data_IF_465895437427
#
_entry.id   IF_465895437427
#
_cell.length_a   1.000
_cell.length_b   1.000
_cell.length_c   1.000
_cell.angle_alpha   90.00
_cell.angle_beta   90.00
_cell.angle_gamma   90.00
#
_symmetry.space_group_name_H-M   'P 1'
#
loop_
_entity.id
_entity.type
_entity.pdbx_description
1 polymer ?
#
# COMPACT_ATOMS: atom_id res chain seq x y z
N UNK A 1 29.90 19.04 -7.12
CA UNK A 1 29.28 18.43 -8.30
C UNK A 1 29.08 16.64 -7.64
N UNK A 2 30.32 16.05 -7.18
CA UNK A 2 30.36 14.88 -6.15
C UNK A 2 29.02 15.00 -5.43
N UNK A 3 29.08 15.82 -4.62
CA UNK A 3 27.93 15.91 -3.28
C UNK A 3 26.46 16.39 -4.16
N UNK A 4 26.16 16.47 -4.93
CA UNK A 4 25.06 17.04 -5.76
C UNK A 4 24.89 15.76 -6.15
N UNK A 5 25.55 14.46 -6.83
CA UNK A 5 26.01 13.35 -7.58
C UNK A 5 25.03 12.79 -6.22
N UNK A 6 25.56 12.56 -5.28
CA UNK A 6 24.99 11.83 -3.75
C UNK A 6 23.99 11.93 -3.27
N UNK A 7 23.44 13.46 -3.00
CA UNK A 7 22.30 13.92 -2.94
C UNK A 7 20.95 13.06 -3.80
N UNK A 8 21.62 13.62 -5.23
CA UNK A 8 19.87 12.88 -6.47
C UNK A 8 20.27 11.60 -6.00
N UNK A 9 21.70 10.59 -5.92
CA UNK A 9 21.13 9.34 -5.50
C UNK A 9 20.54 8.27 -4.49
N UNK A 10 20.33 9.16 -3.25
CA UNK A 10 19.94 9.32 -2.17
C UNK A 10 18.50 9.03 -2.22
N UNK A 11 18.06 10.31 -2.85
CA UNK A 11 16.59 10.74 -3.41
C UNK A 11 16.00 9.41 -4.27
N UNK A 12 16.83 9.21 -4.74
CA UNK A 12 16.42 8.02 -6.35
C UNK A 12 15.84 6.84 -5.55
N UNK A 13 17.36 6.30 -4.55
CA UNK A 13 17.73 5.26 -3.85
C UNK A 13 15.98 4.95 -2.80
N UNK A 14 15.73 6.23 -1.89
CA UNK A 14 14.97 6.15 -1.58
C UNK A 14 13.27 6.23 -2.57
N UNK A 15 13.33 6.74 -3.14
CA UNK A 15 12.04 6.76 -3.95
C UNK A 15 12.01 4.86 -4.71
N UNK A 16 12.93 5.17 -4.92
CA UNK A 16 12.96 3.44 -5.21
C UNK A 16 12.36 2.42 -4.57
N UNK A 17 12.96 2.66 -3.34
CA UNK A 17 12.83 1.62 -2.11
C UNK A 17 11.27 2.26 -2.03
N UNK A 18 10.66 3.14 -1.79
CA UNK A 18 9.15 3.23 -1.17
C UNK A 18 8.57 2.61 -1.94
N UNK A 19 8.60 2.99 -3.40
CA UNK A 19 7.96 2.42 -4.33
C UNK A 19 7.82 0.64 -4.58
N UNK A 20 8.92 0.33 -4.49
CA UNK A 20 9.24 -1.15 -4.34
C UNK A 20 8.51 -2.02 -3.53
N UNK A 21 8.70 -1.48 -1.61
CA UNK A 21 8.28 -1.81 -0.66
C UNK A 21 6.60 -1.94 -0.50
N UNK A 22 6.17 -1.02 -1.15
CA UNK A 22 4.64 -0.27 -1.19
C UNK A 22 4.22 -1.13 -2.57
N UNK A 23 4.78 -1.47 -3.10
CA UNK A 23 4.08 -2.16 -4.47
C UNK A 23 3.33 -3.63 -4.63
N UNK A 24 4.02 -4.23 -3.73
CA UNK A 24 3.32 -5.60 -3.34
C UNK A 24 2.03 -5.25 -2.13
N UNK A 25 2.33 -4.52 -1.29
CA UNK A 25 1.61 -4.21 -0.29
C UNK A 25 -0.02 -3.54 -0.76
N UNK A 26 0.17 -2.79 -1.26
CA UNK A 26 -0.74 -1.81 -1.93
C UNK A 26 -1.48 -2.97 -3.25
N UNK A 27 -0.70 -3.63 -3.65
CA UNK A 27 -1.49 -5.08 -4.89
C UNK A 27 -2.68 -4.13 -5.84
N UNK A 28 -1.77 -2.99 -6.28
CA UNK A 28 -2.66 -2.22 -7.34
C UNK A 28 -3.46 -2.86 -8.87
N UNK A 29 -2.55 -4.21 -9.13
CA UNK A 29 -2.97 -5.31 -10.09
C UNK A 29 -4.35 -5.61 -9.13
N UNK A 30 -4.30 -6.72 -8.02
CA UNK A 30 -5.25 -6.99 -6.94
C UNK A 30 -6.51 -6.14 -7.17
N UNK A 31 -6.33 -4.85 -6.64
CA UNK A 31 -7.19 -4.19 -5.82
C UNK A 31 -7.63 -3.71 -7.23
N UNK A 32 -6.94 -3.72 -8.43
CA UNK A 32 -7.72 -3.21 -9.38
C UNK A 32 -9.47 -4.50 -10.21
N UNK A 33 -8.64 -4.91 -9.84
CA UNK A 33 -9.64 -6.70 -10.20
C UNK A 33 -10.87 -6.31 -9.35
N UNK A 34 -11.12 -6.06 -7.81
CA UNK A 34 -11.90 -6.07 -6.83
C UNK A 34 -13.01 -4.62 -6.98
N UNK A 35 -12.26 -3.97 -7.51
CA UNK A 35 -12.85 -2.77 -7.77
C UNK A 35 -13.36 -2.09 -8.74
N UNK A 36 -12.82 -3.07 -10.02
CA UNK A 36 -13.94 -3.38 -11.39
C UNK A 36 -15.12 -3.04 -11.67
N UNK A 37 -15.74 -3.66 -10.78
CA UNK A 37 -18.07 -4.16 -10.54
C UNK A 37 -18.03 -2.56 -10.00
N UNK A 38 -17.22 -1.73 -9.43
CA UNK A 38 -18.30 -0.49 -8.76
C UNK A 38 -17.93 0.43 -10.13
N UNK A 39 -17.79 0.31 -11.04
CA UNK A 39 -17.30 1.69 -12.21
C UNK A 39 -17.73 0.87 -13.33
N UNK A 40 -18.00 -0.51 -13.57
CA UNK A 40 -18.78 -1.21 -14.57
C UNK A 40 -19.97 -0.12 -15.26
N UNK A 41 -21.27 0.26 -14.31
CA UNK A 41 -21.87 0.77 -14.35
C UNK A 41 -22.06 2.61 -15.30
N UNK A 42 -20.39 2.69 -15.17
CA UNK A 42 -20.63 4.59 -14.99
C UNK A 42 -20.28 5.05 -16.41
N UNK A 43 -20.66 5.81 -16.97
CA UNK A 43 -20.04 6.63 -18.22
C UNK A 43 -18.85 6.67 -17.86
N UNK A 44 -17.61 6.50 -18.84
CA UNK A 44 -16.29 6.48 -18.82
C UNK A 44 -15.31 7.75 -18.65
N UNK A 45 -16.67 9.18 -18.20
CA UNK A 45 -16.22 10.39 -17.91
C UNK A 45 -16.17 10.51 -16.07
N UNK A 46 -17.18 9.91 -15.83
CA UNK A 46 -17.46 9.63 -14.16
C UNK A 46 -16.46 9.10 -13.51
N UNK A 47 -16.40 7.39 -14.29
CA UNK A 47 -15.24 6.58 -14.39
C UNK A 47 -14.05 6.86 -14.31
N UNK A 48 -13.26 7.88 -15.20
CA UNK A 48 -12.30 8.57 -14.64
C UNK A 48 -12.20 9.47 -13.40
N UNK A 49 -13.19 10.18 -13.10
CA UNK A 49 -13.17 11.53 -12.22
C UNK A 49 -12.98 10.67 -10.58
N UNK A 50 -14.11 9.24 -10.43
CA UNK A 50 -13.92 8.25 -8.79
C UNK A 50 -12.72 7.66 -9.13
N UNK A 51 -11.81 6.90 -10.36
CA UNK A 51 -10.81 6.67 -10.66
C UNK A 51 -9.31 7.67 -9.74
N UNK A 52 -9.62 8.92 -10.54
CA UNK A 52 -8.82 10.07 -9.92
C UNK A 52 -9.06 10.21 -8.24
N UNK A 53 -10.07 10.71 -7.76
CA UNK A 53 -10.44 10.89 -6.56
C UNK A 53 -9.93 9.83 -5.84
N UNK A 54 -9.70 8.74 -5.80
CA UNK A 54 -9.62 7.69 -4.95
C UNK A 54 -7.91 7.30 -5.22
N UNK A 55 -7.15 7.49 -6.05
CA UNK A 55 -5.72 7.60 -6.49
C UNK A 55 -5.88 9.12 -5.79
N UNK A 56 -6.11 10.11 -5.28
CA UNK A 56 -5.73 11.28 -4.53
C UNK A 56 -5.64 10.69 -3.37
N UNK A 57 -7.10 10.38 -2.82
CA UNK A 57 -7.55 9.70 -1.46
C UNK A 57 -6.19 9.04 -0.66
N UNK A 58 -5.70 7.86 -1.60
CA UNK A 58 -4.95 6.97 -1.34
C UNK A 58 -3.94 7.70 -0.94
N UNK A 59 -3.03 8.78 -2.00
CA UNK A 59 -2.06 9.98 -1.91
C UNK A 59 -1.98 10.25 -0.53
N UNK A 60 -3.11 10.93 -0.46
CA UNK A 60 -3.31 12.06 0.78
C UNK A 60 -3.28 11.08 2.17
N UNK A 61 -4.22 9.84 2.54
CA UNK A 61 -3.75 9.32 2.67
C UNK A 61 -2.56 8.63 3.56
N UNK A 62 -1.83 8.04 2.94
CA UNK A 62 -0.02 7.55 2.45
C UNK A 62 0.70 8.85 2.99
N UNK A 63 0.21 10.33 2.35
CA UNK A 63 1.47 11.33 2.98
C UNK A 63 0.88 12.04 4.42
N UNK A 64 -0.05 11.46 4.92
CA UNK A 64 -0.88 12.01 5.92
C UNK A 64 0.13 11.02 6.95
N UNK A 65 -0.34 9.68 6.75
CA UNK A 65 0.63 8.67 7.37
C UNK A 65 2.18 8.55 7.88
N UNK A 66 2.68 9.28 6.31
CA UNK A 66 4.55 9.33 6.91
C UNK A 66 4.50 10.55 7.93
N UNK A 67 3.66 11.43 7.77
CA UNK A 67 3.87 12.83 8.28
C UNK A 67 3.56 12.77 9.84
N UNK A 68 2.19 12.04 10.12
CA UNK A 68 2.04 11.95 11.55
C UNK A 68 2.60 10.43 11.88
N UNK A 69 2.98 9.96 11.57
CA UNK A 69 4.10 8.63 11.99
C UNK A 69 5.16 9.05 13.22
N UNK A 70 5.98 9.90 12.79
CA UNK A 70 6.77 10.42 14.02
C UNK A 70 6.15 10.99 15.22
N UNK A 71 5.12 11.59 15.01
CA UNK A 71 4.22 11.92 16.28
C UNK A 71 3.86 11.09 16.99
N UNK A 72 2.74 10.00 16.44
CA UNK A 72 3.01 8.98 16.62
C UNK A 72 3.36 8.02 17.44
N UNK A 73 4.64 7.79 16.88
CA UNK A 73 5.90 6.94 17.93
C UNK A 73 6.51 8.08 18.80
N UNK A 74 6.56 9.73 18.97
CA UNK A 74 7.06 9.94 20.18
C UNK A 74 5.37 9.90 20.93
N UNK A 75 4.00 10.15 20.82
CA UNK A 75 3.07 10.43 21.95
C UNK A 75 3.37 8.57 22.59
N UNK A 76 3.39 7.69 21.71
CA UNK A 76 3.57 6.30 22.64
C UNK A 76 4.54 5.76 23.16
N UNK A 77 5.71 6.90 23.11
CA UNK A 77 7.18 6.49 23.49
C UNK A 77 7.42 4.82 22.42
N UNK A 78 7.04 5.15 21.65
CA UNK A 78 7.26 3.49 20.45
C UNK A 78 8.87 3.78 20.03
N UNK A 79 9.58 2.83 20.18
CA UNK A 79 11.38 2.90 19.51
C UNK A 79 10.89 2.00 18.40
N UNK A 80 11.44 2.92 16.90
CA UNK A 80 11.86 2.65 15.75
C UNK A 80 11.92 1.02 15.46
N UNK A 81 12.77 0.46 16.14
CA UNK A 81 12.37 -1.49 15.68
C UNK A 81 10.90 -2.15 16.30
N UNK A 82 10.85 -1.43 17.39
CA UNK A 82 9.31 -2.10 17.49
C UNK A 82 8.41 -2.22 16.77
N UNK A 83 7.98 -0.69 15.81
CA UNK A 83 7.50 -0.92 15.33
C UNK A 83 7.62 -1.39 13.61
N UNK A 84 8.87 -1.05 13.15
CA UNK A 84 9.25 -2.26 12.27
C UNK A 84 8.70 -3.67 12.45
N UNK A 85 9.12 -4.12 13.94
CA UNK A 85 8.71 -5.36 13.86
C UNK A 85 7.50 -5.51 13.76
N UNK A 86 6.20 -4.88 14.72
CA UNK A 86 5.07 -4.93 14.39
C UNK A 86 4.45 -4.70 13.35
N UNK A 87 5.08 -3.69 12.07
CA UNK A 87 4.26 -3.30 11.02
C UNK A 87 4.75 -4.71 10.22
N UNK A 88 5.73 -4.85 10.27
CA UNK A 88 6.43 -6.12 9.19
C UNK A 88 5.61 -7.69 9.71
N UNK A 89 4.91 -7.83 10.66
CA UNK A 89 4.38 -9.15 11.61
C UNK A 89 2.53 -8.90 11.08
N UNK A 90 1.95 -7.50 10.35
CA UNK A 90 0.91 -7.49 10.23
C UNK A 90 0.93 -7.77 8.49
N UNK A 91 2.10 -7.01 7.84
CA UNK A 91 1.93 -7.79 6.49
C UNK A 91 2.36 -9.02 5.71
N UNK A 92 3.29 -9.46 7.14
CA UNK A 92 2.95 -10.96 7.08
C UNK A 92 1.75 -11.58 7.21
N UNK A 93 0.75 -11.29 8.06
CA UNK A 93 -0.42 -11.80 8.22
C UNK A 93 -1.12 -11.09 6.47
N UNK A 94 -1.21 -10.12 6.52
CA UNK A 94 -2.11 -9.76 4.99
C UNK A 94 -1.86 -10.58 4.00
N UNK A 95 -0.30 -11.00 3.88
CA UNK A 95 0.26 -11.97 2.79
C UNK A 95 -0.01 -13.30 3.03
N UNK A 96 0.04 -13.73 3.78
CA UNK A 96 -0.71 -15.04 4.29
C UNK A 96 -2.02 -15.25 3.82
N UNK A 97 -3.08 -14.09 4.73
CA UNK A 97 -4.02 -14.28 4.11
C UNK A 97 -4.61 -14.32 2.73
N UNK A 98 -3.96 -13.25 1.98
CA UNK A 98 -4.17 -13.22 0.60
C UNK A 98 -3.91 -14.36 -0.24
N UNK A 99 -2.56 -15.54 -0.17
CA UNK A 99 -2.13 -16.52 0.27
C UNK A 99 -3.50 -18.03 -0.15
N UNK A 100 -4.16 -17.77 1.38
CA UNK A 100 -4.93 -18.75 2.02
C UNK A 100 -6.33 -18.39 1.25
N UNK A 101 -6.72 -17.33 0.84
CA UNK A 101 -8.27 -16.72 0.30
C UNK A 101 -8.26 -17.58 -1.50
N UNK A 102 -7.22 -17.20 -1.72
CA UNK A 102 -6.82 -17.63 -3.41
C UNK A 102 -7.29 -19.64 -3.22
N UNK A 103 -6.85 -20.02 -2.12
CA UNK A 103 -6.94 -21.67 -1.98
C UNK A 103 -8.76 -22.08 -1.83
N UNK A 104 -9.65 -21.01 -1.09
CA UNK A 104 -10.90 -21.26 -0.79
C UNK A 104 -11.74 -20.80 -1.75
N UNK A 105 -11.62 -19.85 -2.89
CA UNK A 105 -12.79 -19.62 -3.84
C UNK A 105 -13.61 -21.03 -4.64
N UNK A 106 -13.80 -22.01 -3.60
CA UNK A 106 -14.98 -22.39 -3.88
C UNK A 106 -16.17 -22.85 -3.36
N UNK A 107 -15.85 -22.67 -1.93
CA UNK A 107 -17.15 -23.10 -0.91
C UNK A 107 -17.24 -21.60 0.26
N UNK A 108 -16.44 -20.61 0.34
CA UNK A 108 -17.29 -19.73 1.39
C UNK A 108 -17.10 -18.37 0.45
N UNK A 109 -18.27 -17.59 0.89
CA UNK A 109 -18.45 -16.02 0.71
C UNK A 109 -17.50 -15.25 1.33
N UNK A 110 -16.97 -14.38 1.01
CA UNK A 110 -16.18 -13.22 0.92
C UNK A 110 -16.46 -13.06 2.75
N UNK A 111 -15.36 -13.48 3.66
CA UNK A 111 -15.57 -13.33 4.63
C UNK A 111 -14.29 -12.89 5.57
N UNK A 112 -13.98 -12.37 4.52
CA UNK A 112 -12.26 -11.46 4.76
C UNK A 112 -12.98 -9.73 4.46
N UNK A 113 -14.35 -9.42 4.46
CA UNK A 113 -14.96 -8.17 4.15
C UNK A 113 -15.91 -8.20 5.27
N UNK A 114 -15.59 -8.34 6.55
CA UNK A 114 -17.26 -8.15 7.49
C UNK A 114 -17.40 -7.07 8.10
N UNK A 115 -18.80 -7.07 7.59
CA UNK A 115 -19.17 -5.39 7.44
C UNK A 115 -18.83 -4.40 6.43
N UNK A 116 -18.88 -5.02 4.92
CA UNK A 116 -19.60 -3.83 3.86
C UNK A 116 -20.32 -4.86 3.35
N UNK A 117 -21.08 -5.75 3.57
CA UNK A 117 -22.22 -6.21 3.14
C UNK A 117 -23.29 -4.71 3.22
N UNK A 118 -23.71 -3.71 3.00
CA UNK A 118 -24.69 -2.29 2.50
C UNK A 118 -25.32 -2.17 1.23
N UNK A 119 -25.64 -3.27 0.53
CA UNK A 119 -26.87 -2.63 -0.34
C UNK A 119 -27.02 -2.45 -1.59
N UNK A 120 -26.58 -3.42 -2.49
CA UNK A 120 -26.63 -2.78 -4.30
C UNK A 120 -27.95 -2.37 -4.82
N UNK A 121 -28.71 -1.58 -3.45
CA UNK A 121 -30.28 -1.67 -3.56
C UNK A 121 -30.63 0.02 -2.90
N UNK A 122 -29.32 0.38 -2.76
CA UNK A 122 -29.72 1.99 -2.63
C UNK A 122 -28.70 2.93 -3.39
N UNK A 123 -29.13 3.94 -4.19
CA UNK A 123 -28.62 4.79 -4.84
C UNK A 123 -27.82 5.86 -3.93
N UNK A 124 -27.15 5.68 -2.96
CA UNK A 124 -25.87 6.37 -2.56
C UNK A 124 -25.07 6.43 -3.45
N UNK A 125 -24.79 7.74 -4.38
CA UNK A 125 -23.87 8.27 -4.95
C UNK A 125 -22.70 7.42 -4.57
N UNK A 126 -21.96 6.91 -5.96
CA UNK A 126 -20.24 6.21 -5.97
C UNK A 126 -19.79 7.17 -5.10
N UNK A 127 -19.54 8.33 -5.42
CA UNK A 127 -19.00 9.19 -4.63
C UNK A 127 -19.13 9.34 -2.95
N UNK A 128 -20.11 8.60 -2.45
CA UNK A 128 -19.40 8.52 -0.90
C UNK A 128 -19.03 7.09 -0.68
N UNK A 129 -18.84 6.25 -1.83
CA UNK A 129 -18.15 5.03 -1.71
C UNK A 129 -16.38 4.95 -2.26
N UNK A 130 -16.49 6.51 -2.30
CA UNK A 130 -14.99 6.78 -2.97
C UNK A 130 -13.54 7.06 -1.95
N UNK A 131 -14.09 7.82 -0.87
CA UNK A 131 -13.60 7.43 0.32
C UNK A 131 -13.45 5.95 1.33
N UNK A 132 -14.44 5.30 1.77
CA UNK A 132 -14.45 4.65 2.16
C UNK A 132 -15.72 3.57 1.38
N UNK A 133 -15.50 2.38 1.00
CA UNK A 133 -14.28 1.55 0.92
C UNK A 133 -13.04 1.73 0.43
N UNK A 134 -13.61 2.29 -0.63
CA UNK A 134 -12.47 2.53 -1.55
C UNK A 134 -11.18 2.54 -1.69
N UNK A 135 -11.11 3.57 -1.54
CA UNK A 135 -9.64 4.31 -1.12
C UNK A 135 -8.81 3.73 0.41
N UNK A 136 -9.81 3.37 1.38
CA UNK A 136 -9.15 3.36 2.72
C UNK A 136 -10.58 2.20 3.55
N UNK A 137 -10.26 0.94 3.20
CA UNK A 137 -9.18 0.42 3.46
C UNK A 137 -8.79 -0.28 2.18
N UNK A 138 -9.72 -0.56 1.56
CA UNK A 138 -9.73 -1.64 0.35
C UNK A 138 -8.01 -1.34 -0.76
N UNK A 139 -7.67 0.55 -1.10
CA UNK A 139 -6.36 0.61 -1.49
C UNK A 139 -5.19 0.86 -0.84
N UNK A 140 -5.51 1.65 0.73
CA UNK A 140 -4.33 1.96 1.26
C UNK A 140 -5.33 1.14 2.68
N UNK A 141 -4.52 -0.29 3.03
CA UNK A 141 -5.42 -0.49 4.32
C UNK A 141 -4.35 -0.89 5.34
N UNK A 142 -4.43 -1.15 6.14
CA UNK A 142 -3.85 -1.32 7.31
C UNK A 142 -2.43 -1.87 7.04
N UNK A 143 -1.84 -2.33 5.96
CA UNK A 143 -0.84 -3.33 6.06
C UNK A 143 -0.09 -2.31 5.06
N UNK A 144 -0.52 -0.75 4.19
CA UNK A 144 -0.04 -0.05 3.36
C UNK A 144 0.57 1.12 4.65
N UNK A 145 -0.37 1.59 5.52
CA UNK A 145 -0.12 2.33 6.61
C UNK A 145 1.13 1.83 7.17
N UNK A 146 1.05 0.41 7.99
CA UNK A 146 2.49 -0.21 8.39
C UNK A 146 3.70 0.10 7.72
N UNK A 147 3.61 -0.16 6.37
CA UNK A 147 5.01 0.10 5.23
C UNK A 147 5.36 1.75 5.62
N UNK A 148 4.21 2.27 5.35
CA UNK A 148 4.42 3.94 5.31
C UNK A 148 5.19 4.51 6.42
N UNK A 149 4.96 3.95 7.85
CA UNK A 149 5.19 3.89 9.19
C UNK A 149 6.66 3.48 9.48
N UNK A 150 6.93 2.61 9.03
CA UNK A 150 7.98 1.54 9.06
C UNK A 150 9.16 2.39 8.21
N UNK A 151 8.76 2.86 6.91
CA UNK A 151 9.62 3.60 6.13
C UNK A 151 10.24 4.98 6.76
N UNK A 152 8.82 5.67 6.64
CA UNK A 152 9.36 7.42 7.96
C UNK A 152 10.41 6.85 8.70
N UNK A 153 10.31 6.18 9.90
CA UNK A 153 10.77 5.78 11.39
C UNK A 153 12.09 4.79 10.42
N UNK A 154 12.78 4.59 9.46
CA UNK A 154 13.51 4.41 9.23
C UNK A 154 14.59 5.95 8.55
N UNK A 155 13.56 6.89 8.02
CA UNK A 155 14.56 8.16 7.42
C UNK A 155 15.08 8.86 8.43
N UNK A 156 14.70 8.66 9.96
CA UNK A 156 15.05 10.12 10.96
C UNK A 156 15.85 9.31 11.42
N UNK A 157 17.05 7.92 11.46
CA UNK A 157 17.95 7.83 12.20
C UNK A 157 19.32 7.90 10.90
N UNK A 158 19.16 9.16 9.88
CA UNK A 158 20.72 9.72 9.17
C UNK A 158 20.59 11.21 9.90
N UNK A 159 21.53 12.25 9.12
CA UNK A 159 21.51 13.35 9.67
C UNK A 159 20.53 14.25 8.92
N UNK A 160 20.22 15.05 9.78
CA UNK A 160 18.90 16.15 9.25
C UNK A 160 18.45 16.48 7.80
N UNK A 161 20.12 17.22 7.04
CA UNK A 161 19.75 17.23 6.03
C UNK A 161 19.41 16.04 5.00
N UNK A 162 19.84 14.65 5.10
CA UNK A 162 19.97 13.46 4.56
C UNK A 162 18.65 12.47 4.67
N UNK A 163 18.07 12.90 6.16
CA UNK A 163 17.18 13.06 6.51
C UNK A 163 15.62 13.32 5.53
N UNK A 164 15.89 14.46 5.07
CA UNK A 164 14.98 15.47 4.63
C UNK A 164 14.74 14.77 2.87
N UNK A 165 16.54 14.54 2.26
CA UNK A 165 16.41 13.80 1.22
C UNK A 165 15.43 12.14 0.76
N UNK A 166 16.10 11.70 2.17
CA UNK A 166 14.95 10.45 1.84
C UNK A 166 13.58 10.16 2.27
N UNK A 167 13.27 11.73 2.87
CA UNK A 167 11.73 11.73 3.01
C UNK A 167 11.05 12.65 1.77
N UNK A 168 12.14 13.18 0.98
CA UNK A 168 11.47 13.66 -0.49
C UNK A 168 11.18 12.70 -1.18
N UNK A 169 12.69 11.71 -1.23
CA UNK A 169 12.83 10.14 -2.30
C UNK A 169 11.34 9.96 -2.21
N UNK A 170 10.88 9.48 -0.81
CA UNK A 170 10.15 8.44 -0.38
C UNK A 170 8.14 9.14 -0.90
N UNK A 171 8.08 10.12 -0.76
CA UNK A 171 7.08 11.30 -1.45
C UNK A 171 7.05 10.91 -2.64
N UNK A 172 8.41 11.07 -3.10
CA UNK A 172 8.17 10.61 -4.88
C UNK A 172 7.79 8.91 -5.26
N UNK A 173 8.48 9.00 -4.78
CA UNK A 173 7.72 7.21 -4.57
C UNK A 173 6.47 6.60 -4.51
N UNK A 174 5.82 7.52 -3.46
CA UNK A 174 4.45 7.51 -2.90
C UNK A 174 3.63 7.63 -3.71
N UNK A 175 3.97 9.28 -4.84
CA UNK A 175 3.37 9.84 -5.65
C UNK A 175 3.20 8.95 -6.93
N UNK A 176 4.63 8.20 -7.35
CA UNK A 176 4.66 7.22 -8.83
C UNK A 176 3.75 6.13 -8.03
N UNK A 177 3.65 5.60 -7.06
CA UNK A 177 2.48 4.85 -6.63
C UNK A 177 0.60 5.06 -6.58
N UNK A 178 0.64 6.55 -6.75
CA UNK A 178 -0.49 6.59 -6.88
C UNK A 178 -0.82 6.90 -8.06
N UNK A 179 0.12 7.23 -9.02
CA UNK A 179 -0.10 7.47 -10.28
C UNK A 179 -0.10 5.90 -11.10
N UNK A 180 0.24 4.98 -10.54
CA UNK A 180 0.17 3.64 -10.79
C UNK A 180 -0.88 2.59 -10.89
N UNK A 181 -1.91 3.43 -9.38
CA UNK A 181 -3.32 2.75 -9.16
C UNK A 181 -3.99 3.46 -9.98
N UNK A 182 -3.94 5.05 -9.92
CA UNK A 182 -4.71 5.43 -11.07
C UNK A 182 -4.58 4.91 -12.76
N UNK A 183 -3.38 4.41 -13.17
CA UNK A 183 -3.33 3.54 -14.57
C UNK A 183 -3.73 2.54 -14.14
N UNK A 184 -3.57 1.90 -13.52
CA UNK A 184 -4.24 0.11 -13.27
C UNK A 184 -6.02 0.50 -13.38
N UNK A 185 -6.86 1.10 -12.41
CA UNK A 185 -7.98 1.08 -12.20
C UNK A 185 -8.71 1.75 -13.37
N UNK A 186 -7.80 2.67 -14.05
CA UNK A 186 -8.32 3.16 -15.57
C UNK A 186 -8.31 1.81 -16.66
N UNK A 187 -7.11 1.12 -16.51
CA UNK A 187 -6.85 0.12 -17.53
C UNK A 187 -7.72 -1.39 -16.83
N UNK A 188 -8.52 -1.26 -15.49
CA UNK A 188 -8.66 -2.74 -14.61
C UNK A 188 -9.41 -3.01 -15.46
N UNK A 189 -10.34 -3.11 -16.63
CA UNK A 189 -11.54 -3.81 -17.67
C UNK A 189 -10.36 -4.50 -19.02
N UNK A 190 -9.97 -3.64 -19.38
CA UNK A 190 -9.24 -4.40 -20.06
C UNK A 190 -7.90 -5.19 -19.19
N UNK A 191 -7.72 -5.19 -17.94
CA UNK A 191 -6.45 -6.10 -17.07
C UNK A 191 -7.27 -7.29 -17.17
N UNK A 192 -8.60 -7.50 -16.85
CA UNK A 192 -9.76 -8.13 -16.82
C UNK A 192 -9.79 -9.46 -17.96
N UNK A 193 -9.83 -8.15 -18.78
CA UNK A 193 -10.40 -8.92 -20.61
C UNK A 193 -9.29 -9.49 -20.68
N UNK A 194 -7.36 -8.80 -20.39
CA UNK A 194 -6.37 -9.47 -21.06
C UNK A 194 -5.70 -11.00 -19.73
N UNK A 195 -6.21 -10.66 -18.77
CA UNK A 195 -5.96 -11.91 -18.34
C UNK A 195 -6.52 -13.47 -17.38
N UNK A 196 -8.09 -13.17 -17.76
CA UNK A 196 -8.92 -14.04 -18.06
C UNK A 196 -8.75 -14.44 -16.26
N UNK A 197 -9.66 -15.58 -16.29
CA UNK A 197 -9.51 -16.03 -14.40
C UNK A 197 -8.51 -16.47 -14.24
N UNK A 198 -7.23 -17.65 -15.21
CA UNK A 198 -6.42 -18.87 -14.80
C UNK A 198 -4.82 -17.67 -14.51
N UNK A 199 -4.97 -16.78 -15.02
CA UNK A 199 -4.15 -16.01 -14.87
C UNK A 199 -3.71 -15.09 -13.44
N UNK A 200 -5.04 -14.38 -14.03
CA UNK A 200 -5.39 -13.29 -12.57
C UNK A 200 -5.12 -14.41 -11.12
N UNK A 201 -5.76 -15.47 -10.83
CA UNK A 201 -5.31 -16.78 -9.69
C UNK A 201 -3.52 -16.87 -9.46
N UNK A 202 -2.72 -17.00 -10.86
CA UNK A 202 -1.24 -17.09 -10.85
C UNK A 202 -0.67 -15.59 -10.09
N UNK A 203 -0.79 -14.72 -10.91
CA UNK A 203 -0.87 -13.53 -10.62
C UNK A 203 -1.11 -12.71 -8.92
N UNK A 204 -2.09 -12.86 -8.03
CA UNK A 204 -2.61 -12.86 -6.74
C UNK A 204 -1.53 -13.46 -5.96
N UNK A 205 -1.62 -15.18 -6.76
CA UNK A 205 -0.19 -16.08 -5.57
C UNK A 205 1.00 -14.78 -5.38
N UNK A 206 1.37 -14.55 -6.85
CA UNK A 206 2.33 -14.10 -6.58
C UNK A 206 2.78 -12.94 -5.99
N UNK A 207 1.93 -11.88 -6.25
CA UNK A 207 1.61 -10.61 -5.40
C UNK A 207 1.79 -10.75 -3.40
N UNK A 208 0.91 -11.99 -3.13
CA UNK A 208 0.98 -11.81 -2.01
C UNK A 208 2.26 -12.70 -1.43
N UNK A 209 2.93 -13.36 -2.21
CA UNK A 209 3.94 -13.82 -1.80
C UNK A 209 5.12 -12.82 -1.60
N UNK A 210 5.02 -11.86 -2.42
CA UNK A 210 5.70 -10.70 -2.18
C UNK A 210 5.72 -9.74 -0.80
N UNK A 211 4.24 -9.88 -0.85
CA UNK A 211 3.42 -9.27 0.30
C UNK A 211 4.08 -9.44 1.35
N UNK A 212 4.21 -11.22 1.58
CA UNK A 212 4.61 -11.48 3.13
C UNK A 212 5.77 -11.62 3.31
N UNK A 213 6.71 -11.97 1.85
CA UNK A 213 8.40 -11.62 1.66
C UNK A 213 8.77 -10.42 2.52
N UNK A 214 7.96 -9.26 1.96
CA UNK A 214 8.39 -7.85 2.23
C UNK A 214 8.37 -7.15 4.17
N UNK A 215 7.11 -7.76 4.49
CA UNK A 215 6.57 -8.44 5.53
C UNK A 215 7.53 -8.72 6.35
N UNK A 216 7.94 -10.29 5.94
CA UNK A 216 9.40 -10.94 6.64
C UNK A 216 10.51 -9.87 6.52
N UNK A 217 10.89 -9.76 5.69
CA UNK A 217 11.78 -8.55 5.59
C UNK A 217 12.02 -7.54 6.24
N UNK A 218 10.91 -6.64 6.89
CA UNK A 218 10.48 -6.06 7.41
C UNK A 218 10.93 -6.18 8.98
N UNK A 219 9.93 -7.09 9.39
CA UNK A 219 9.73 -8.02 10.83
C UNK A 219 11.89 -8.61 10.97
N UNK A 220 12.11 -9.08 10.55
CA UNK A 220 13.31 -9.36 10.91
C UNK A 220 14.44 -7.90 10.81
N UNK A 221 14.45 -7.15 9.89
CA UNK A 221 15.01 -5.85 10.00
C UNK A 221 14.72 -5.16 11.58
N UNK A 222 13.69 -5.22 12.20
CA UNK A 222 12.68 -4.73 13.61
C UNK A 222 13.38 -5.28 14.40
N UNK A 223 12.87 -6.84 14.28
CA UNK A 223 13.70 -7.67 15.45
C UNK A 223 15.25 -7.94 15.56
N UNK A 224 16.51 -7.61 14.63
CA UNK A 224 17.64 -7.57 14.42
C UNK A 224 18.16 -6.72 15.14
N UNK A 225 17.13 -5.28 14.99
CA UNK A 225 17.46 -4.24 15.85
C UNK A 225 17.28 -4.06 17.25
N UNK A 226 16.62 -4.75 17.67
CA UNK A 226 16.31 -4.91 19.01
C UNK A 226 17.10 -5.69 19.96
N UNK A 227 17.59 -7.09 19.42
CA UNK A 227 18.77 -7.96 19.66
C UNK A 227 20.23 -7.66 19.36
N UNK A 228 20.54 -6.76 18.25
CA UNK A 228 21.76 -6.12 17.98
C UNK A 228 22.38 -5.06 19.30
N UNK A 229 23.41 -5.83 20.02
CA UNK A 229 23.38 -4.74 21.17
C UNK A 229 23.80 -3.01 20.42
N UNK A 230 23.10 -2.42 21.69
CA UNK A 230 23.21 -0.85 21.42
C UNK A 230 24.56 -0.83 21.06
N UNK A 231 25.79 -0.11 19.71
CA UNK A 231 26.98 0.08 20.44
C UNK A 231 26.79 1.40 20.58
#
# INVERSE_FOLDING_TARGET
>A
MIALLDDFNTVLHAAFVGFITLFPVVDPIGTAFIVNPYFRHLPLAERKQAIRKIAWYAMLTVIAALFTGRWILMLFGLSIPVVKLAGGIMICKMGWTSLSSTASNQDKPANSAESAAVDAGQRSSVENDLFYPLSFPLTVGPGTISVVLTLSAHSYNESYVRSALSTSGLIIGMAAMSVLIYLCYLNAGQLVARLGAASENMINRFMAFLIFAVGLQIAWGGLHALIAPAA
#
